data_IF_738206384443
#
_entry.id   IF_738206384443
#
_cell.length_a   1.000
_cell.length_b   1.000
_cell.length_c   1.000
_cell.angle_alpha   90.00
_cell.angle_beta   90.00
_cell.angle_gamma   90.00
#
_symmetry.space_group_name_H-M   'P 1'
#
loop_
_entity.id
_entity.type
_entity.pdbx_description
1 polymer ?
#
# COMPACT_ATOMS: atom_id res chain seq x y z
N UNK A 1 -6.24 -7.32 7.58
CA UNK A 1 -4.93 -7.23 7.37
C UNK A 1 -4.69 -8.10 5.57
N UNK A 2 -6.05 -8.37 4.94
CA UNK A 2 -6.22 -8.42 3.55
C UNK A 2 -5.36 -7.26 3.26
N UNK A 3 -5.27 -6.26 3.13
CA UNK A 3 -4.64 -5.20 2.28
C UNK A 3 -3.11 -5.46 2.38
N UNK A 4 -2.50 -6.07 3.38
CA UNK A 4 -1.36 -6.48 3.08
C UNK A 4 -0.67 -7.43 2.61
N UNK A 5 -1.19 -8.08 1.68
CA UNK A 5 -1.19 -9.61 0.91
C UNK A 5 -0.24 -8.92 -0.09
N UNK A 6 -0.54 -7.67 -0.97
CA UNK A 6 0.16 -7.47 -1.86
C UNK A 6 1.59 -6.83 -1.24
N UNK A 7 1.72 -6.11 -0.56
CA UNK A 7 3.33 -5.65 -0.18
C UNK A 7 4.48 -7.21 0.74
N UNK A 8 3.27 -7.71 1.88
CA UNK A 8 3.81 -8.98 2.05
C UNK A 8 4.42 -10.18 1.37
N UNK A 9 3.56 -10.34 0.73
CA UNK A 9 4.27 -11.66 -1.27
C UNK A 9 5.33 -10.60 -1.66
N UNK A 10 4.98 -9.45 -2.09
CA UNK A 10 6.19 -9.27 -3.21
C UNK A 10 7.18 -7.90 -2.76
N UNK A 11 6.72 -7.29 -1.76
CA UNK A 11 7.92 -6.36 -1.35
C UNK A 11 8.74 -6.76 -0.42
N UNK A 12 8.51 -7.39 0.46
CA UNK A 12 9.51 -8.24 1.85
C UNK A 12 10.35 -8.98 0.64
N UNK A 13 9.38 -10.03 -0.40
CA UNK A 13 10.68 -11.23 -1.14
C UNK A 13 11.47 -10.21 -2.10
N UNK A 14 11.10 -9.19 -2.36
CA UNK A 14 12.73 -8.52 -3.03
C UNK A 14 12.96 -7.50 -1.96
N UNK A 15 12.52 -7.14 -1.03
CA UNK A 15 13.44 -6.29 -0.37
C UNK A 15 14.87 -7.32 0.21
N UNK A 16 13.88 -8.26 0.70
CA UNK A 16 15.38 -9.62 1.02
C UNK A 16 16.35 -10.09 0.07
N UNK A 17 15.78 -10.65 -1.24
CA UNK A 17 16.46 -10.76 -2.21
C UNK A 17 17.54 -9.38 -2.70
N UNK A 18 17.10 -7.94 -2.17
CA UNK A 18 17.99 -7.49 -2.64
C UNK A 18 18.84 -6.48 -1.77
N UNK A 19 18.47 -6.65 -0.45
CA UNK A 19 19.10 -6.21 0.92
C UNK A 19 20.85 -6.95 1.15
N UNK A 20 20.68 -7.91 0.24
CA UNK A 20 21.93 -8.52 0.59
C UNK A 20 23.00 -7.78 -0.27
N UNK A 21 22.82 -7.38 -1.52
CA UNK A 21 23.45 -6.31 -2.53
C UNK A 21 23.50 -4.82 -2.17
N UNK A 22 22.08 -4.14 -1.54
CA UNK A 22 22.30 -3.11 -0.75
C UNK A 22 23.57 -2.73 0.62
N UNK A 23 23.41 -4.33 1.26
CA UNK A 23 24.64 -4.87 2.32
C UNK A 23 25.53 -4.58 1.87
N UNK A 24 26.14 -5.33 0.79
CA UNK A 24 27.52 -5.36 0.00
C UNK A 24 28.40 -4.48 -0.32
N UNK A 25 27.53 -3.25 -1.28
CA UNK A 25 27.55 -2.30 -1.93
C UNK A 25 27.75 -1.19 -0.15
N UNK A 26 27.36 -1.24 0.95
CA UNK A 26 27.90 -0.43 1.81
C UNK A 26 28.81 -0.81 2.18
N UNK A 27 29.08 -1.90 2.47
CA UNK A 27 30.42 -2.69 3.19
C UNK A 27 31.51 -2.23 2.36
N UNK A 28 31.11 -2.06 0.72
CA UNK A 28 32.51 -1.67 0.20
C UNK A 28 32.74 0.03 -0.11
N UNK A 29 31.57 0.57 0.64
CA UNK A 29 31.63 2.28 0.41
C UNK A 29 30.84 2.67 -1.22
N UNK A 30 30.00 1.75 -1.58
CA UNK A 30 29.88 2.13 -3.18
C UNK A 30 28.13 2.57 -2.85
N UNK A 31 28.52 3.47 -2.74
CA UNK A 31 26.80 4.39 -2.61
C UNK A 31 26.27 4.39 -4.06
N UNK A 32 26.88 4.39 -5.37
CA UNK A 32 26.03 4.57 -6.41
C UNK A 32 25.44 3.33 -6.34
N UNK A 33 25.84 1.72 -6.28
CA UNK A 33 25.40 0.63 -6.27
C UNK A 33 24.26 0.27 -5.06
N UNK A 34 24.37 1.19 -4.09
CA UNK A 34 23.39 1.07 -3.28
C UNK A 34 22.50 2.04 -3.39
N UNK A 35 22.54 2.79 -3.90
CA UNK A 35 21.45 3.83 -5.00
C UNK A 35 20.77 3.30 -5.66
N UNK A 36 20.99 2.64 -6.55
CA UNK A 36 20.96 1.81 -7.65
C UNK A 36 20.18 0.81 -6.97
N UNK A 37 20.37 0.08 -6.15
CA UNK A 37 20.09 -1.07 -5.83
C UNK A 37 18.34 -0.45 -5.17
N UNK A 38 19.03 0.27 -4.70
CA UNK A 38 17.17 1.19 -3.53
C UNK A 38 15.86 1.36 -4.93
N UNK A 39 16.77 1.61 -5.65
CA UNK A 39 15.51 2.52 -6.99
C UNK A 39 14.78 1.80 -7.77
N UNK A 40 16.05 0.52 -7.80
CA UNK A 40 15.26 -0.64 -8.96
C UNK A 40 14.63 -1.74 -7.77
N UNK A 41 14.89 -1.65 -6.26
CA UNK A 41 14.04 -2.23 -5.94
C UNK A 41 12.93 -1.72 -5.24
N UNK A 42 12.38 -0.34 -5.02
CA UNK A 42 11.62 0.63 -4.93
C UNK A 42 10.29 0.03 -6.31
N UNK A 43 11.46 0.98 -7.52
CA UNK A 43 10.15 0.92 -8.73
C UNK A 43 10.02 -0.45 -9.11
N UNK A 44 10.45 -1.68 -9.27
CA UNK A 44 10.18 -2.97 -9.30
C UNK A 44 8.85 -3.38 -8.44
N UNK A 45 9.21 -3.66 -7.03
CA UNK A 45 8.22 -3.62 -5.89
C UNK A 45 7.15 -2.99 -6.04
N UNK A 46 6.81 -1.77 -5.91
CA UNK A 46 6.05 -0.16 -6.46
C UNK A 46 4.85 -0.91 -7.37
N UNK A 47 5.40 -1.23 -8.92
CA UNK A 47 4.65 -1.68 -10.09
C UNK A 47 4.14 -3.03 -9.43
N UNK A 48 4.22 -4.38 -9.18
CA UNK A 48 3.87 -5.43 -8.81
C UNK A 48 2.96 -4.88 -7.89
N UNK A 49 3.65 -4.66 -6.53
CA UNK A 49 2.28 -4.23 -5.00
C UNK A 49 1.33 -3.23 -6.05
N UNK A 50 1.12 -2.42 -6.71
CA UNK A 50 0.34 -1.50 -6.80
C UNK A 50 -0.62 -2.14 -8.23
N UNK A 51 -0.01 -3.02 -9.11
CA UNK A 51 -0.90 -3.79 -10.12
C UNK A 51 -1.84 -4.46 -8.93
N UNK A 52 -0.98 -5.12 -7.62
CA UNK A 52 -1.72 -6.46 -7.24
C UNK A 52 -3.06 -5.73 -6.16
N UNK A 53 -2.58 -4.34 -5.90
CA UNK A 53 -3.57 -3.62 -5.16
C UNK A 53 -4.70 -3.28 -5.70
N UNK A 54 -4.50 -3.03 -6.99
CA UNK A 54 -5.40 -2.55 -8.48
C UNK A 54 -6.78 -3.81 -8.32
N UNK A 55 -6.02 -5.11 -8.48
CA UNK A 55 -6.92 -6.09 -9.01
C UNK A 55 -7.64 -6.15 -7.42
N UNK A 56 -6.96 -6.14 -6.14
CA UNK A 56 -7.64 -6.22 -4.78
C UNK A 56 -9.13 -5.82 -4.54
N UNK A 57 -8.41 -4.42 -5.22
CA UNK A 57 -9.31 -2.89 -5.10
C UNK A 57 -10.74 -3.28 -5.74
N UNK A 58 -10.16 -3.84 -7.15
CA UNK A 58 -12.19 -4.00 -8.21
C UNK A 58 -11.93 -4.97 -7.83
N UNK A 59 -11.67 -6.33 -6.79
CA UNK A 59 -12.33 -7.12 -6.67
C UNK A 59 -12.63 -7.21 -5.49
N UNK A 60 -12.92 -5.99 -4.53
CA UNK A 60 -13.04 -5.89 -3.30
C UNK A 60 -14.03 -6.57 -2.71
N UNK A 61 -15.60 -6.53 -3.41
CA UNK A 61 -16.70 -7.13 -2.99
C UNK A 61 -16.39 -8.31 -3.15
N UNK A 62 -16.57 -9.15 -4.45
CA UNK A 62 -16.43 -10.35 -4.32
C UNK A 62 -15.55 -11.06 -3.23
N UNK A 63 -14.09 -10.63 -2.83
CA UNK A 63 -13.16 -11.47 -2.07
C UNK A 63 -13.65 -11.47 -0.73
N UNK A 64 -14.66 -10.09 -0.06
CA UNK A 64 -15.45 -10.04 1.48
C UNK A 64 -16.61 -10.92 0.93
N UNK A 65 -17.40 -11.56 0.19
CA UNK A 65 -18.08 -12.27 -0.22
C UNK A 65 -18.10 -13.81 0.35
N UNK A 66 -16.72 -14.09 -0.38
CA UNK A 66 -16.01 -15.11 0.23
C UNK A 66 -15.41 -15.44 1.56
N UNK A 67 -15.05 -14.61 2.02
CA UNK A 67 -14.17 -14.44 3.20
C UNK A 67 -15.35 -14.60 4.20
N UNK A 68 -16.69 -13.95 4.38
CA UNK A 68 -17.40 -13.82 5.11
C UNK A 68 -19.19 -13.95 4.35
N UNK A 69 -19.19 -15.22 4.12
CA UNK A 69 -20.69 -15.22 2.66
C UNK A 69 -22.01 -15.19 4.17
N UNK A 70 -21.71 -15.37 5.29
CA UNK A 70 -22.89 -15.18 6.42
C UNK A 70 -23.29 -13.35 6.77
N UNK A 71 -22.74 -12.63 6.38
CA UNK A 71 -22.18 -11.02 6.49
C UNK A 71 -23.56 -10.59 5.74
N UNK A 72 -23.91 -9.83 6.28
CA UNK A 72 -25.00 -8.58 5.94
C UNK A 72 -24.16 -7.88 4.42
N UNK A 73 -24.84 -7.91 3.30
CA UNK A 73 -24.49 -7.49 2.50
C UNK A 73 -24.11 -5.90 2.26
N UNK A 74 -24.24 -5.21 3.15
CA UNK A 74 -24.32 -3.69 3.79
C UNK A 74 -22.72 -3.69 4.13
N UNK A 75 -22.10 -4.64 5.36
CA UNK A 75 -21.33 -4.99 5.99
C UNK A 75 -20.19 -5.33 5.16
N UNK A 76 -20.49 -5.78 3.97
CA UNK A 76 -19.36 -6.58 3.25
C UNK A 76 -19.45 -5.01 1.77
N UNK A 77 -19.83 -4.29 1.52
CA UNK A 77 -19.71 -3.01 0.96
C UNK A 77 -19.08 -2.12 1.72
N UNK A 78 -19.08 -2.06 3.19
CA UNK A 78 -18.91 -1.28 3.87
C UNK A 78 -16.79 -1.58 4.06
N UNK A 79 -16.95 -2.79 4.27
CA UNK A 79 -15.35 -3.50 4.29
C UNK A 79 -15.16 -3.46 2.72
N UNK A 80 -15.35 -3.58 1.91
CA UNK A 80 -15.00 -3.16 0.42
C UNK A 80 -14.32 -1.91 0.43
N UNK A 81 -15.57 -1.14 0.30
CA UNK A 81 -15.13 0.85 0.74
C UNK A 81 -13.65 0.96 1.56
N UNK A 82 -13.47 0.52 2.65
CA UNK A 82 -12.52 0.43 3.86
C UNK A 82 -11.17 -0.01 2.89
N UNK A 83 -11.23 -1.20 2.33
CA UNK A 83 -10.06 -1.88 1.63
C UNK A 83 -9.64 -0.74 0.49
N UNK A 84 -10.49 0.04 -0.41
CA UNK A 84 -10.33 1.07 -1.30
C UNK A 84 -9.36 1.66 -0.90
N UNK A 85 -9.95 2.72 0.29
CA UNK A 85 -9.58 3.77 1.01
C UNK A 85 -7.85 3.51 1.60
N UNK A 86 -7.32 2.30 2.05
CA UNK A 86 -6.23 1.88 2.66
C UNK A 86 -5.35 1.44 1.52
N UNK A 87 -6.07 1.30 0.15
CA UNK A 87 -4.68 0.51 -1.05
C UNK A 87 -3.68 1.03 -1.21
N UNK A 88 -4.09 2.71 -1.41
CA UNK A 88 -2.90 3.74 -1.99
C UNK A 88 -2.28 3.55 -0.66
N UNK A 89 -2.09 3.54 0.01
CA UNK A 89 -0.87 3.63 1.30
C UNK A 89 0.10 2.69 1.78
N UNK A 90 -0.12 1.24 0.56
CA UNK A 90 0.99 0.43 -0.18
C UNK A 90 1.81 1.27 -0.72
N UNK A 91 1.92 2.13 -1.63
CA UNK A 91 2.81 3.00 -2.35
C UNK A 91 3.89 3.30 -1.41
N UNK A 92 3.43 4.31 0.10
CA UNK A 92 4.52 4.26 1.17
C UNK A 92 4.58 3.64 1.62
N UNK A 93 4.44 2.21 1.50
CA UNK A 93 4.79 1.03 3.01
C UNK A 93 5.88 0.28 2.16
N UNK A 94 5.61 0.33 0.65
CA UNK A 94 6.94 -0.02 -0.18
C UNK A 94 8.20 1.13 0.00
N UNK A 95 8.19 2.15 -0.35
CA UNK A 95 9.44 2.59 0.11
C UNK A 95 9.66 2.82 1.25
N UNK A 96 8.92 2.48 2.55
CA UNK A 96 9.36 2.26 3.95
C UNK A 96 10.08 1.37 3.97
N UNK A 97 10.02 0.09 3.74
CA UNK A 97 10.31 -0.93 3.32
C UNK A 97 12.37 -0.80 3.06
N UNK A 98 12.18 -0.51 1.67
CA UNK A 98 13.48 -0.27 1.08
C UNK A 98 14.21 0.63 1.82
N UNK A 99 13.88 2.13 2.50
CA UNK A 99 14.06 2.75 3.20
C UNK A 99 15.19 2.30 4.17
N UNK A 100 14.37 1.42 4.49
CA UNK A 100 14.74 0.89 6.46
C UNK A 100 15.87 0.08 5.97
N UNK A 101 16.25 -0.49 4.67
CA UNK A 101 16.99 -1.50 4.48
C UNK A 101 18.40 -0.82 4.11
N UNK A 102 17.71 0.31 3.52
CA UNK A 102 19.24 1.57 3.44
C UNK A 102 19.98 1.52 4.66
N UNK A 103 18.84 2.12 5.74
CA UNK A 103 19.29 2.82 7.00
C UNK A 103 19.87 1.55 7.90
N UNK A 104 19.28 0.34 7.95
CA UNK A 104 19.90 -1.03 8.45
C UNK A 104 21.60 -1.21 7.48
N UNK A 105 21.62 -1.21 6.72
CA UNK A 105 23.08 -1.49 6.32
C UNK A 105 24.13 -0.25 6.35
N UNK A 106 23.78 0.59 6.78
CA UNK A 106 24.46 1.40 7.10
C UNK A 106 24.32 1.81 8.51
N UNK A 107 23.68 1.07 9.63
CA UNK A 107 24.15 0.71 11.03
C UNK A 107 23.42 2.33 11.28
N UNK A 108 22.81 2.88 11.13
CA UNK A 108 22.04 4.25 11.38
C UNK A 108 20.40 3.73 11.37
N UNK A 109 19.80 3.67 12.56
CA UNK A 109 18.76 3.79 12.96
C UNK A 109 18.24 4.71 13.47
N UNK A 110 18.71 5.87 13.25
CA UNK A 110 18.04 7.27 13.84
C UNK A 110 17.00 7.91 12.28
N UNK A 111 17.32 7.58 11.51
CA UNK A 111 16.14 8.46 10.71
C UNK A 111 15.19 7.37 10.85
N UNK A 112 14.99 5.74 10.86
CA UNK A 112 14.62 5.02 10.87
C UNK A 112 13.21 5.81 12.22
N UNK A 113 13.92 5.71 13.51
CA UNK A 113 12.80 6.27 14.31
C UNK A 113 11.89 7.74 13.88
N UNK A 114 12.72 8.75 13.17
CA UNK A 114 11.78 10.09 12.86
C UNK A 114 11.15 9.63 12.18
N UNK A 115 11.14 8.67 10.80
CA UNK A 115 10.59 8.62 9.90
C UNK A 115 8.95 7.54 10.08
N UNK A 116 8.97 6.96 11.70
CA UNK A 116 7.87 6.44 12.44
C UNK A 116 7.13 7.49 13.36
N UNK A 117 7.93 7.90 14.05
CA UNK A 117 7.24 8.72 14.76
C UNK A 117 6.47 10.55 14.55
N UNK A 118 6.90 11.19 13.01
CA UNK A 118 5.97 12.15 12.70
C UNK A 118 5.24 11.75 12.18
N UNK A 119 5.05 10.78 10.81
CA UNK A 119 4.21 10.39 10.45
C UNK A 119 3.05 9.81 11.40
N UNK A 120 3.36 9.11 12.45
CA UNK A 120 2.25 8.51 13.36
C UNK A 120 1.46 9.27 14.38
N UNK A 121 2.45 10.17 15.09
CA UNK A 121 2.04 11.87 15.76
C UNK A 121 0.77 12.28 14.57
N UNK A 122 1.13 12.54 13.60
CA UNK A 122 0.66 13.38 12.36
C UNK A 122 -1.05 12.31 12.05
N UNK A 123 -0.95 11.37 12.04
CA UNK A 123 -1.95 10.16 11.83
C UNK A 123 -2.85 10.10 13.19
N UNK A 124 -2.21 10.24 14.64
CA UNK A 124 -3.63 10.43 15.37
C UNK A 124 -3.94 12.06 15.52
N UNK A 125 -3.21 12.90 15.11
CA UNK A 125 -3.91 14.65 14.97
C UNK A 125 -5.18 14.18 14.07
N UNK A 126 -4.26 13.90 12.72
CA UNK A 126 -5.88 13.76 12.06
C UNK A 126 -6.67 13.13 11.93
N UNK A 127 -6.75 11.65 12.51
CA UNK A 127 -7.68 11.06 12.74
C UNK A 127 -8.50 11.26 14.29
N UNK A 128 -7.90 12.13 14.98
CA UNK A 128 -8.36 12.71 15.97
C UNK A 128 -9.47 13.74 15.14
N UNK A 129 -9.07 14.37 14.46
CA UNK A 129 -9.20 15.86 13.76
C UNK A 129 -10.77 15.49 12.87
N UNK A 130 -10.69 14.37 12.14
CA UNK A 130 -11.35 14.09 11.71
C UNK A 130 -13.14 13.21 11.94
N UNK A 131 -12.68 12.85 13.09
CA UNK A 131 -13.16 12.64 14.22
C UNK A 131 -14.42 13.28 14.94
N UNK A 132 -13.66 14.47 15.21
CA UNK A 132 -14.72 15.54 15.59
C UNK A 132 -15.34 16.48 14.78
N UNK A 133 -15.17 16.00 13.00
CA UNK A 133 -15.99 16.74 11.65
C UNK A 133 -17.12 15.71 11.35
N UNK A 134 -16.41 14.40 11.54
CA UNK A 134 -17.21 13.25 11.11
C UNK A 134 -18.63 13.17 11.83
N UNK A 135 -19.73 12.00 11.32
CA UNK A 135 -20.82 11.33 12.42
C UNK A 135 -20.02 10.01 12.50
N UNK A 136 -20.63 9.29 13.52
CA UNK A 136 -20.19 8.33 14.05
C UNK A 136 -19.65 6.90 13.27
N UNK A 137 -20.66 7.25 11.94
CA UNK A 137 -20.29 6.01 11.23
C UNK A 137 -19.98 5.98 9.94
N UNK A 138 -18.95 7.12 9.92
CA UNK A 138 -17.70 7.65 9.06
C UNK A 138 -16.53 7.57 9.74
N UNK A 139 -16.67 7.33 11.12
CA UNK A 139 -15.03 7.46 12.13
C UNK A 139 -13.95 6.12 11.37
N UNK A 140 -14.41 5.06 11.20
CA UNK A 140 -13.64 3.95 10.10
C UNK A 140 -12.96 4.42 9.72
N UNK A 141 -13.58 4.90 8.48
CA UNK A 141 -13.69 5.32 7.56
C UNK A 141 -12.29 6.56 7.13
N UNK A 142 -12.57 7.21 8.36
CA UNK A 142 -11.76 8.57 8.48
C UNK A 142 -10.21 8.21 9.28
N UNK A 143 -10.19 7.05 10.06
CA UNK A 143 -9.20 6.60 10.64
C UNK A 143 -8.37 5.86 9.28
N UNK A 144 -9.22 5.10 8.61
CA UNK A 144 -8.40 4.37 7.03
C UNK A 144 -7.69 5.34 6.86
N UNK A 145 -8.19 6.52 6.36
CA UNK A 145 -8.08 7.63 5.59
C UNK A 145 -6.92 8.24 6.02
N UNK A 146 -6.54 8.77 7.56
CA UNK A 146 -5.69 9.13 7.99
C UNK A 146 -3.81 7.88 8.03
N UNK A 147 -4.89 6.79 8.47
CA UNK A 147 -3.66 6.00 7.90
C UNK A 147 -2.73 5.58 6.60
N UNK A 148 -3.75 6.17 5.71
CA UNK A 148 -3.45 6.08 4.55
C UNK A 148 -2.83 7.60 3.88
N UNK A 149 -2.69 8.57 4.45
CA UNK A 149 -1.76 9.65 4.07
C UNK A 149 -1.02 9.17 5.26
N UNK A 150 -0.72 8.81 6.60
CA UNK A 150 0.23 8.87 6.95
C UNK A 150 1.35 8.01 6.28
N UNK A 151 1.07 6.69 5.70
CA UNK A 151 2.19 5.92 5.20
C UNK A 151 2.57 6.72 3.83
N UNK A 152 1.53 7.03 3.37
CA UNK A 152 2.20 7.86 2.39
C UNK A 152 3.56 9.56 2.47
N UNK A 153 3.05 10.26 3.70
CA UNK A 153 4.00 10.68 4.11
C UNK A 153 4.75 10.23 4.43
N UNK A 154 5.26 8.92 5.32
CA UNK A 154 5.97 8.10 5.53
C UNK A 154 7.06 7.75 4.55
N UNK A 155 6.33 7.47 3.64
CA UNK A 155 6.91 6.57 2.33
C UNK A 155 7.99 8.23 1.70
N UNK A 156 7.34 9.39 1.32
CA UNK A 156 7.93 10.55 1.18
C UNK A 156 9.08 11.07 2.29
N UNK A 157 9.08 11.28 3.22
CA UNK A 157 9.38 11.55 4.85
C UNK A 157 11.01 10.66 4.41
N UNK A 158 10.59 9.45 4.14
CA UNK A 158 11.62 8.11 4.20
C UNK A 158 12.45 8.54 3.07
N UNK A 159 12.24 9.23 1.97
CA UNK A 159 13.04 9.32 0.49
C UNK A 159 13.98 10.16 0.93
N UNK A 160 13.94 11.68 1.57
CA UNK A 160 14.45 12.70 1.72
C UNK A 160 15.76 12.27 3.03
N UNK A 161 15.04 11.63 3.71
CA UNK A 161 16.01 11.07 5.00
C UNK A 161 16.86 9.52 4.25
N UNK A 162 16.99 9.24 2.73
CA UNK A 162 17.42 8.42 1.97
C UNK A 162 18.65 9.62 1.43
N UNK A 163 18.22 10.39 1.05
CA UNK A 163 18.95 11.49 0.03
C UNK A 163 20.17 12.11 1.11
N UNK A 164 19.39 12.47 2.53
CA UNK A 164 20.49 13.01 3.41
C UNK A 164 21.78 12.34 3.73
N UNK A 165 21.62 10.98 3.54
CA UNK A 165 22.55 9.74 3.68
C UNK A 165 23.61 9.55 2.07
N UNK A 166 22.48 9.78 1.38
CA UNK A 166 23.14 9.25 -0.10
C UNK A 166 22.71 10.45 -0.94
N UNK A 167 23.51 11.03 -1.08
CA UNK A 167 23.69 12.79 -2.22
C UNK A 167 23.17 11.97 -3.45
N UNK A 168 23.18 11.26 -3.96
CA UNK A 168 23.33 10.54 -5.26
C UNK A 168 21.49 10.62 -5.64
N UNK A 169 21.01 10.36 -4.17
CA UNK A 169 19.47 9.05 -4.38
C UNK A 169 18.45 10.11 -4.56
N UNK A 170 17.79 10.70 -5.76
CA UNK A 170 17.09 11.79 -6.06
C UNK A 170 15.45 11.32 -5.36
N UNK A 171 14.84 12.05 -4.54
CA UNK A 171 14.00 11.76 -3.80
C UNK A 171 12.63 12.02 -4.77
N UNK A 172 12.70 12.84 -5.98
CA UNK A 172 11.72 12.90 -7.08
C UNK A 172 11.25 12.08 -8.07
N UNK A 173 12.68 11.04 -7.94
CA UNK A 173 12.36 9.83 -8.99
C UNK A 173 11.27 9.20 -8.50
N UNK A 174 11.69 8.48 -6.74
CA UNK A 174 10.97 7.54 -6.29
C UNK A 174 9.39 7.82 -5.70
N UNK A 175 9.19 9.42 -5.55
CA UNK A 175 7.92 10.34 -5.44
C UNK A 175 7.46 10.00 -6.60
N UNK A 176 8.11 10.37 -8.11
CA UNK A 176 7.75 10.72 -9.22
C UNK A 176 6.84 8.88 -9.40
N UNK A 177 7.96 8.17 -9.25
CA UNK A 177 7.38 6.54 -9.39
C UNK A 177 5.95 6.22 -8.22
N UNK A 178 6.13 6.45 -7.20
CA UNK A 178 4.70 6.46 -6.30
C UNK A 178 3.50 7.03 -6.87
N UNK A 179 3.58 8.16 -7.46
CA UNK A 179 2.73 9.05 -7.92
C UNK A 179 2.04 8.36 -9.09
N UNK A 180 2.29 8.21 -10.46
CA UNK A 180 2.72 7.35 -11.38
C UNK A 180 2.04 6.10 -10.90
N UNK A 181 2.80 4.87 -10.17
CA UNK A 181 1.83 3.71 -10.66
C UNK A 181 0.99 3.85 -9.40
N UNK A 182 0.77 4.60 -8.25
CA UNK A 182 -0.24 4.67 -7.95
C UNK A 182 -1.43 5.55 -8.39
N UNK A 183 -1.24 6.45 -9.58
CA UNK A 183 -2.52 6.74 -10.02
C UNK A 183 -3.00 5.54 -11.78
N UNK A 184 -1.78 4.70 -11.81
CA UNK A 184 -2.14 3.93 -12.74
C UNK A 184 -3.39 2.42 -11.80
N UNK A 185 -2.80 2.60 -10.51
CA UNK A 185 -3.67 1.40 -10.01
C UNK A 185 -4.82 1.69 -9.65
N UNK A 186 -5.17 3.23 -9.46
CA UNK A 186 -6.31 3.39 -9.19
C UNK A 186 -7.27 4.03 -10.32
N UNK A 187 -6.94 3.59 -11.33
CA UNK A 187 -7.29 4.03 -12.90
C UNK A 187 -8.13 2.56 -13.28
N UNK A 188 -7.15 1.66 -13.52
CA UNK A 188 -7.05 0.01 -13.35
C UNK A 188 -8.18 -0.41 -12.57
N UNK A 189 -7.76 -0.17 -11.38
CA UNK A 189 -9.16 -0.43 -10.19
C UNK A 189 -10.51 -0.04 -10.57
N UNK A 190 -10.83 0.91 -11.30
CA UNK A 190 -11.69 2.01 -11.15
C UNK A 190 -12.28 1.09 -12.51
N UNK A 191 -11.63 0.76 -13.53
CA UNK A 191 -12.10 0.18 -14.87
C UNK A 191 -12.11 -1.30 -14.12
N UNK A 192 -11.23 -1.78 -13.98
CA UNK A 192 -11.85 -3.47 -13.29
C UNK A 192 -13.00 -2.85 -12.38
N UNK A 193 -13.44 -2.29 -11.62
CA UNK A 193 -14.73 -2.07 -10.78
C UNK A 193 -15.90 -2.25 -11.85
N UNK A 194 -15.81 -1.45 -12.77
CA UNK A 194 -16.49 -0.79 -14.21
C UNK A 194 -17.14 -2.13 -15.15
N UNK A 195 -16.21 -2.56 -15.34
CA UNK A 195 -15.76 -4.47 -15.89
C UNK A 195 -16.50 -5.67 -15.34
N UNK A 196 -16.57 -5.46 -14.12
CA UNK A 196 -17.65 -6.27 -12.84
C UNK A 196 -18.49 -6.03 -13.18
N UNK A 197 -19.14 -4.35 -12.97
CA UNK A 197 -20.87 -3.90 -12.33
C UNK A 197 -21.10 -4.27 -14.16
N UNK A 198 -20.60 -4.54 -15.74
CA UNK A 198 -20.79 -4.52 -16.85
C UNK A 198 -21.07 -6.31 -16.93
N UNK A 199 -20.33 -7.05 -16.09
CA UNK A 199 -20.13 -8.51 -15.98
C UNK A 199 -21.14 -8.94 -15.18
N UNK A 200 -22.36 -8.51 -14.40
CA UNK A 200 -23.28 -8.24 -13.44
C UNK A 200 -22.93 -8.82 -12.42
N UNK A 201 -21.08 -9.12 -11.81
CA UNK A 201 -20.88 -9.40 -10.77
C UNK A 201 -21.27 -9.11 -9.31
N UNK A 202 -22.06 -7.90 -9.33
CA UNK A 202 -22.51 -7.54 -8.10
C UNK A 202 -24.12 -8.06 -8.07
N UNK A 203 -24.14 -8.52 -8.72
CA UNK A 203 -25.80 -9.02 -8.63
C UNK A 203 -25.78 -10.17 -7.18
N UNK A 204 -26.43 -9.82 -6.10
CA UNK A 204 -26.42 -10.06 -5.02
C UNK A 204 -27.99 -11.36 -4.99
N UNK A 205 -27.25 -12.55 -5.40
CA UNK A 205 -28.34 -13.51 -5.23
C UNK A 205 -28.55 -13.94 -3.31
N UNK A 206 -29.36 -13.42 -3.26
CA UNK A 206 -29.46 -13.59 -1.57
C UNK A 206 -29.03 -15.32 -0.74
N UNK A 207 -28.42 -15.81 -1.67
CA UNK A 207 -28.30 -17.21 -0.84
C UNK A 207 -26.84 -17.82 -1.05
N UNK A 208 -26.45 -18.41 0.29
CA UNK A 208 -25.08 -18.17 0.38
C UNK A 208 -24.38 -19.42 -0.36
N UNK A 209 -25.06 -20.18 -1.24
CA UNK A 209 -24.36 -20.94 -2.73
C UNK A 209 -24.53 -19.66 -3.26
N UNK A 210 -25.32 -18.88 -3.50
CA UNK A 210 -25.07 -17.87 -4.78
C UNK A 210 -23.85 -16.81 -4.70
N UNK A 211 -24.12 -16.48 -3.31
CA UNK A 211 -22.27 -15.67 -3.02
C UNK A 211 -21.42 -16.51 -2.90
N UNK A 212 -20.77 -17.82 -2.88
CA UNK A 212 -19.39 -18.24 -2.95
C UNK A 212 -20.00 -18.44 -4.50
N UNK A 213 -20.11 -18.87 -4.88
CA UNK A 213 -20.61 -19.50 -6.69
C UNK A 213 -19.84 -18.52 -7.15
N UNK A 214 -20.98 -17.11 -7.53
CA UNK A 214 -21.10 -15.92 -7.55
C UNK A 214 -19.87 -15.00 -7.54
N UNK A 215 -18.97 -14.99 -5.92
CA UNK A 215 -17.97 -14.27 -5.60
C UNK A 215 -16.83 -15.21 -6.55
N UNK A 216 -16.53 -16.64 -6.52
CA UNK A 216 -15.76 -17.58 -7.30
C UNK A 216 -15.33 -16.95 -8.70
N UNK A 217 -16.48 -17.02 -9.54
CA UNK A 217 -17.08 -16.63 -11.17
C UNK A 217 -16.72 -15.25 -11.06
N UNK A 218 -16.70 -14.38 -9.92
CA UNK A 218 -16.34 -13.01 -10.22
C UNK A 218 -14.93 -12.34 -9.91
N UNK A 219 -14.07 -13.61 -9.54
CA UNK A 219 -12.80 -13.61 -8.94
C UNK A 219 -11.62 -14.22 -9.41
N UNK A 220 -12.43 -14.60 -10.91
CA UNK A 220 -11.50 -15.50 -12.11
C UNK A 220 -11.76 -14.66 -12.88
#
# INVERSE_FOLDING_TARGET
TVYMLPQSIVSVSIATALFTKIASAAADGNQTSMVRNYQIGVRSSLLLTMWMAAILGAAAIPVFQILGPSNAISEMVAYANALVIILPGLAGAVVIIFSQRVFYSMEDGRPVFYTVLWPTLGQVVLGWTLMMFLPPVYWLFGALFAETVSRIVQGVLSTYFVRARLPQANPWVVIGDMVKYGAIAVGAGLLGMGALHFVGAFDTSNTVTGAIWGGFWRAV
#
